data_IF_380426034985
#
_entry.id   IF_380426034985
#
_cell.length_a   1.000
_cell.length_b   1.000
_cell.length_c   1.000
_cell.angle_alpha   90.00
_cell.angle_beta   90.00
_cell.angle_gamma   90.00
#
_symmetry.space_group_name_H-M   'P 1'
#
loop_
_entity.id
_entity.type
_entity.pdbx_description
1 polymer ?
#
# COMPACT_ATOMS: atom_id res chain seq x y z
N UNK A 1 13.80 88.31 -41.75
CA UNK A 1 13.71 87.70 -42.90
C UNK A 1 13.39 86.35 -43.60
N UNK A 2 12.75 86.37 -44.36
CA UNK A 2 11.90 85.30 -45.48
C UNK A 2 11.65 83.81 -44.90
N UNK A 3 9.69 83.94 -45.16
CA UNK A 3 8.78 82.80 -45.12
C UNK A 3 9.61 82.42 -46.26
N UNK A 4 8.56 81.43 -46.87
CA UNK A 4 7.58 80.29 -46.80
C UNK A 4 8.25 79.18 -47.39
N UNK A 5 6.97 77.97 -47.07
CA UNK A 5 6.70 77.38 -48.24
C UNK A 5 5.60 76.50 -47.52
N UNK A 6 3.85 76.54 -47.92
CA UNK A 6 3.17 75.36 -47.85
C UNK A 6 4.10 74.35 -48.68
N UNK A 7 3.35 72.64 -47.93
CA UNK A 7 2.84 71.60 -49.11
C UNK A 7 1.67 70.97 -48.36
N UNK A 8 0.51 70.45 -49.11
CA UNK A 8 -0.65 70.36 -48.55
C UNK A 8 0.08 68.64 -49.06
N UNK A 9 -0.01 67.62 -48.31
CA UNK A 9 -0.45 66.22 -48.96
C UNK A 9 -1.55 65.79 -48.26
N UNK A 10 -2.53 64.77 -49.17
CA UNK A 10 -3.35 64.08 -49.70
C UNK A 10 -3.88 63.43 -48.40
N UNK A 11 -5.05 63.15 -47.98
CA UNK A 11 -5.38 62.16 -46.92
C UNK A 11 -6.06 61.15 -47.86
N UNK A 12 -5.19 59.58 -47.12
CA UNK A 12 -5.22 58.20 -47.55
C UNK A 12 -5.80 57.75 -46.24
N UNK A 13 -7.38 57.24 -46.35
CA UNK A 13 -7.74 56.49 -45.49
C UNK A 13 -7.77 55.44 -45.57
N UNK A 14 -6.54 54.07 -45.25
CA UNK A 14 -6.25 53.21 -45.11
C UNK A 14 -7.28 52.30 -43.68
N UNK A 15 -8.54 51.54 -44.29
CA UNK A 15 -9.31 51.42 -43.32
C UNK A 15 -8.62 50.13 -42.98
N UNK A 16 -8.29 50.00 -41.59
CA UNK A 16 -7.58 48.60 -40.95
C UNK A 16 -8.82 47.63 -40.47
N UNK A 17 -9.47 46.53 -41.44
CA UNK A 17 -10.24 45.69 -40.17
C UNK A 17 -9.60 44.77 -39.49
N UNK A 18 -9.90 44.93 -38.25
CA UNK A 18 -9.87 43.98 -37.29
C UNK A 18 -10.53 42.90 -36.88
N UNK A 19 -10.24 41.76 -37.79
CA UNK A 19 -10.29 40.53 -37.78
C UNK A 19 -10.35 40.14 -36.48
N UNK A 20 -11.66 40.30 -35.49
CA UNK A 20 -11.43 39.64 -33.86
C UNK A 20 -11.83 38.39 -34.22
N UNK A 21 -10.87 37.30 -34.02
CA UNK A 21 -10.95 35.82 -33.86
C UNK A 21 -11.04 35.67 -32.54
N UNK A 22 -12.98 35.92 -32.14
CA UNK A 22 -13.13 35.34 -30.81
C UNK A 22 -12.54 33.64 -30.95
N UNK A 23 -10.93 33.28 -30.05
CA UNK A 23 -10.82 31.66 -29.17
C UNK A 23 -12.02 31.64 -28.45
N UNK A 24 -13.16 30.86 -28.85
CA UNK A 24 -13.83 29.83 -27.85
C UNK A 24 -13.05 29.30 -26.87
N UNK A 25 -12.65 29.79 -26.19
CA UNK A 25 -12.03 28.79 -24.89
C UNK A 25 -13.54 27.93 -24.67
N UNK A 26 -13.52 26.95 -24.70
CA UNK A 26 -14.24 26.24 -24.15
C UNK A 26 -13.50 25.85 -22.80
N UNK A 27 -14.45 26.23 -22.50
CA UNK A 27 -14.66 25.98 -20.93
C UNK A 27 -14.30 24.50 -20.77
N UNK A 28 -13.41 24.26 -20.13
CA UNK A 28 -13.12 22.32 -19.28
C UNK A 28 -13.64 22.31 -18.37
N UNK A 29 -14.80 21.43 -18.28
CA UNK A 29 -15.97 20.99 -17.01
C UNK A 29 -14.85 20.79 -15.78
N UNK A 30 -15.22 21.19 -14.84
CA UNK A 30 -14.35 21.32 -13.64
C UNK A 30 -14.51 19.56 -13.61
N UNK A 31 -13.07 18.85 -13.65
CA UNK A 31 -12.78 17.59 -12.98
C UNK A 31 -13.08 17.46 -11.61
N UNK A 32 -14.14 16.14 -11.48
CA UNK A 32 -14.28 15.51 -10.26
C UNK A 32 -12.69 15.34 -9.71
N UNK A 33 -12.89 15.56 -8.24
CA UNK A 33 -11.30 15.51 -7.59
C UNK A 33 -11.84 14.29 -6.34
N UNK A 34 -11.15 12.94 -6.31
CA UNK A 34 -11.22 12.74 -4.92
C UNK A 34 -9.79 12.31 -4.28
N UNK A 35 -9.47 11.78 -2.87
CA UNK A 35 -8.52 11.93 -2.09
C UNK A 35 -8.46 10.60 -1.61
N UNK A 36 -7.26 10.44 -0.80
CA UNK A 36 -6.75 9.44 0.37
C UNK A 36 -7.11 10.18 1.13
N UNK A 37 -7.61 9.91 2.31
CA UNK A 37 -8.02 10.81 3.55
C UNK A 37 -8.03 12.06 3.65
N UNK A 38 -7.25 13.35 4.02
CA UNK A 38 -8.28 14.13 4.42
C UNK A 38 -7.87 15.64 2.92
N UNK A 39 -7.39 14.96 1.90
CA UNK A 39 -7.39 15.53 0.56
C UNK A 39 -6.49 16.79 1.09
N UNK A 40 -5.58 16.95 1.47
CA UNK A 40 -5.38 18.46 2.06
C UNK A 40 -3.79 18.44 1.09
N UNK A 41 -3.43 17.43 0.20
CA UNK A 41 -2.07 17.59 -0.04
C UNK A 41 -1.80 17.73 -1.82
N UNK A 42 -1.08 17.57 -2.27
CA UNK A 42 -0.84 18.12 -3.84
C UNK A 42 -1.72 16.51 -4.53
N UNK A 43 -1.70 17.26 -5.83
CA UNK A 43 -2.39 16.54 -6.91
C UNK A 43 -1.72 15.29 -7.13
N UNK A 44 -2.16 14.15 -7.30
CA UNK A 44 -1.28 12.54 -7.86
C UNK A 44 -1.57 13.01 -9.48
N UNK A 45 -0.62 12.45 -9.60
CA UNK A 45 -0.78 11.92 -11.26
C UNK A 45 -1.47 11.01 -11.65
N UNK A 46 -1.78 9.89 -12.89
CA UNK A 46 -2.70 9.13 -12.85
C UNK A 46 -1.25 8.01 -12.62
N UNK A 47 -0.14 7.90 -12.57
CA UNK A 47 1.21 6.79 -12.55
C UNK A 47 1.01 6.92 -10.89
N UNK A 48 1.25 7.70 -10.27
CA UNK A 48 1.15 7.77 -9.10
C UNK A 48 -0.50 7.45 -8.39
N UNK A 49 -0.94 7.77 -8.62
CA UNK A 49 -2.50 7.17 -8.10
C UNK A 49 -2.53 5.45 -8.40
N UNK A 50 -2.06 5.28 -9.73
CA UNK A 50 -1.87 3.62 -9.64
C UNK A 50 -1.03 3.09 -8.83
N UNK A 51 0.02 3.31 -8.08
CA UNK A 51 1.22 3.17 -7.50
C UNK A 51 0.42 2.83 -6.06
N UNK A 52 -0.25 4.22 -5.68
CA UNK A 52 -0.76 4.49 -4.13
C UNK A 52 -2.22 3.82 -4.02
N UNK A 53 -2.71 3.29 -5.09
CA UNK A 53 -4.12 2.67 -4.82
C UNK A 53 -3.60 0.87 -4.93
N UNK A 54 -2.53 0.76 -5.43
CA UNK A 54 -1.95 -0.81 -5.26
C UNK A 54 -1.44 -0.76 -4.08
N UNK A 55 -0.48 0.30 -3.63
CA UNK A 55 0.22 0.08 -2.52
C UNK A 55 -1.20 -0.20 -1.43
N UNK A 56 -2.12 0.45 -1.36
CA UNK A 56 -3.01 0.60 -0.32
C UNK A 56 -3.83 -1.05 -0.34
N UNK A 57 -3.62 -1.64 -1.13
CA UNK A 57 -4.10 -2.92 -1.38
C UNK A 57 -3.45 -3.74 -0.38
N UNK A 58 -2.53 -3.31 -1.17
CA UNK A 58 -1.22 -4.47 -0.64
C UNK A 58 -1.07 -4.05 1.22
N UNK A 59 -1.17 -3.20 1.97
CA UNK A 59 -1.34 -2.73 2.94
C UNK A 59 -2.21 -3.76 3.50
N UNK A 60 -3.53 -3.52 3.15
CA UNK A 60 -4.65 -3.92 3.67
C UNK A 60 -4.64 -5.21 3.95
N UNK A 61 -4.17 -6.11 2.74
CA UNK A 61 -4.13 -7.28 2.02
C UNK A 61 -2.87 -7.86 3.80
N UNK A 62 -1.86 -7.11 3.59
CA UNK A 62 -0.50 -7.30 4.74
C UNK A 62 -1.17 -7.40 6.04
N UNK A 63 -1.87 -6.41 6.50
CA UNK A 63 -2.27 -5.88 8.15
C UNK A 63 -3.22 -7.85 8.42
N UNK A 64 -4.73 -7.97 7.43
CA UNK A 64 -5.16 -9.06 7.48
C UNK A 64 -4.30 -10.25 7.52
N UNK A 65 -3.29 -10.68 6.88
CA UNK A 65 -2.49 -11.75 6.82
C UNK A 65 -1.69 -11.74 7.79
N UNK A 66 -1.58 -10.84 8.12
CA UNK A 66 -0.20 -10.71 9.55
C UNK A 66 -0.98 -10.89 10.52
N UNK A 67 -2.77 -10.45 11.19
CA UNK A 67 -3.26 -10.61 12.41
C UNK A 67 -3.70 -11.76 12.18
N UNK A 68 -4.02 -12.72 10.55
CA UNK A 68 -4.04 -14.22 10.88
C UNK A 68 -2.87 -15.20 11.41
N UNK A 69 -1.74 -14.79 10.69
CA UNK A 69 -0.51 -15.81 11.32
C UNK A 69 -0.22 -15.24 12.75
N UNK A 70 -0.68 -14.36 13.31
CA UNK A 70 -0.08 -13.87 15.02
C UNK A 70 -1.19 -14.20 15.57
N UNK A 71 -2.24 -15.22 15.09
CA UNK A 71 -3.31 -15.84 15.85
C UNK A 71 -3.25 -17.37 15.96
N UNK A 72 -2.77 -17.87 14.34
CA UNK A 72 -2.19 -19.53 14.65
C UNK A 72 -1.05 -19.46 15.28
N UNK A 73 -0.25 -18.77 14.96
CA UNK A 73 1.26 -18.35 16.36
C UNK A 73 0.69 -18.95 17.36
N UNK A 74 0.09 -17.89 18.17
CA UNK A 74 -0.55 -18.17 19.80
C UNK A 74 -0.79 -19.39 19.84
N UNK A 75 -2.18 -20.18 19.03
CA UNK A 75 -2.28 -21.41 19.19
C UNK A 75 -1.12 -22.49 19.16
N UNK A 76 -0.49 -22.69 17.85
CA UNK A 76 0.74 -23.08 17.93
C UNK A 76 1.49 -23.33 19.65
N UNK A 77 1.80 -22.15 19.68
CA UNK A 77 2.48 -21.90 21.36
C UNK A 77 1.51 -22.92 21.83
N UNK A 78 0.40 -22.30 22.53
CA UNK A 78 -0.59 -23.11 23.51
C UNK A 78 -0.40 -24.44 23.45
N UNK A 79 -0.55 -25.01 22.05
CA UNK A 79 -0.01 -26.82 22.24
C UNK A 79 1.09 -27.51 22.53
N UNK A 80 2.34 -26.30 21.83
CA UNK A 80 3.65 -26.69 22.23
C UNK A 80 3.68 -27.00 23.60
N UNK A 81 3.14 -25.85 24.77
CA UNK A 81 3.38 -25.52 25.88
C UNK A 81 2.35 -26.74 26.55
N UNK A 82 1.30 -27.31 25.92
CA UNK A 82 0.15 -28.39 26.38
C UNK A 82 0.93 -29.50 26.46
N UNK A 83 1.66 -29.70 24.92
CA UNK A 83 2.66 -31.12 24.62
C UNK A 83 3.57 -31.23 25.96
N UNK A 84 4.25 -29.48 26.00
CA UNK A 84 5.53 -29.72 27.41
C UNK A 84 4.34 -30.62 28.62
N UNK A 85 3.77 -30.35 28.67
CA UNK A 85 3.27 -30.38 30.39
C UNK A 85 2.69 -32.35 30.34
N UNK A 86 2.37 -32.86 29.02
CA UNK A 86 1.83 -33.91 28.77
C UNK A 86 3.15 -34.55 28.63
N UNK A 87 3.86 -34.72 27.89
CA UNK A 87 5.91 -35.12 28.11
C UNK A 87 5.93 -35.52 29.24
N UNK A 88 6.12 -34.25 30.42
CA UNK A 88 6.58 -34.14 31.46
C UNK A 88 5.73 -34.96 32.28
N UNK A 89 4.20 -35.11 32.33
CA UNK A 89 3.03 -36.07 33.23
C UNK A 89 3.38 -37.65 32.71
N UNK A 90 3.94 -37.64 31.22
CA UNK A 90 4.14 -39.33 31.06
C UNK A 90 5.16 -39.74 31.74
N UNK A 91 6.26 -38.99 31.63
CA UNK A 91 7.78 -38.77 32.31
C UNK A 91 7.82 -40.01 33.69
N UNK A 92 6.99 -38.99 34.44
CA UNK A 92 6.91 -38.86 35.96
C UNK A 92 6.17 -40.71 36.10
N UNK A 93 5.09 -41.54 34.92
CA UNK A 93 4.63 -42.70 35.00
C UNK A 93 5.19 -43.72 34.33
N UNK A 94 5.84 -43.12 33.28
CA UNK A 94 7.17 -43.72 32.12
C UNK A 94 7.76 -45.54 33.30
N UNK A 95 6.71 -46.69 32.37
CA UNK A 95 7.60 -48.00 32.75
C UNK A 95 9.00 -47.72 32.14
N UNK A 96 10.09 -47.94 32.81
CA UNK A 96 11.34 -47.71 32.20
C UNK A 96 12.11 -48.74 31.86
N UNK A 97 11.24 -49.81 32.17
CA UNK A 97 11.95 -51.02 31.61
C UNK A 97 11.50 -52.15 30.45
N UNK A 98 10.34 -50.94 29.99
CA UNK A 98 9.51 -51.25 28.66
C UNK A 98 10.42 -50.73 27.53
N UNK A 99 10.63 -51.37 26.82
CA UNK A 99 11.58 -50.51 25.82
C UNK A 99 10.29 -49.78 24.82
N UNK A 100 9.42 -50.63 24.77
CA UNK A 100 7.87 -50.15 23.76
C UNK A 100 7.71 -48.60 24.21
N UNK A 101 7.36 -48.53 25.55
CA UNK A 101 6.79 -47.60 26.65
C UNK A 101 7.88 -45.77 26.41
N UNK A 102 9.57 -46.51 26.47
CA UNK A 102 10.48 -45.90 26.23
C UNK A 102 10.78 -45.22 24.48
N UNK A 103 10.40 -46.00 23.73
CA UNK A 103 10.91 -45.67 22.33
C UNK A 103 9.47 -44.63 22.34
N UNK A 104 8.21 -44.88 22.19
CA UNK A 104 7.23 -44.49 21.97
C UNK A 104 6.80 -42.71 22.79
N UNK A 105 7.63 -42.59 24.11
CA UNK A 105 8.28 -41.56 24.54
C UNK A 105 9.08 -40.57 23.89
N UNK A 106 9.93 -41.08 23.74
CA UNK A 106 11.26 -40.48 22.94
C UNK A 106 10.38 -40.00 21.49
N UNK A 107 9.68 -40.50 20.91
CA UNK A 107 8.85 -40.62 19.32
C UNK A 107 7.88 -39.19 19.67
N UNK A 108 7.10 -38.99 20.66
CA UNK A 108 6.83 -37.82 21.37
C UNK A 108 7.50 -36.70 21.63
N UNK A 109 8.79 -37.08 21.88
CA UNK A 109 9.73 -36.10 22.28
C UNK A 109 9.97 -35.18 21.14
N UNK A 110 10.73 -36.11 20.38
CA UNK A 110 11.32 -35.57 18.69
C UNK A 110 10.08 -35.09 18.12
N UNK A 111 9.23 -35.16 18.29
CA UNK A 111 7.57 -34.67 16.88
C UNK A 111 7.64 -33.28 17.91
N UNK A 112 7.77 -33.11 19.38
CA UNK A 112 7.20 -31.73 20.12
C UNK A 112 8.92 -30.96 19.52
N UNK A 113 9.90 -31.55 19.25
CA UNK A 113 10.99 -30.91 19.48
C UNK A 113 10.56 -30.34 17.93
N UNK A 114 10.58 -31.00 16.95
CA UNK A 114 9.93 -30.72 15.48
C UNK A 114 9.08 -29.49 15.58
N UNK A 115 8.25 -29.34 16.46
CA UNK A 115 7.32 -28.55 16.41
C UNK A 115 7.52 -27.08 16.93
N UNK A 116 8.60 -27.29 17.92
CA UNK A 116 9.38 -25.98 18.13
C UNK A 116 10.00 -25.28 17.12
N UNK A 117 10.70 -26.42 16.33
CA UNK A 117 11.97 -25.86 14.90
C UNK A 117 10.87 -25.34 14.23
N UNK A 118 9.63 -25.90 13.76
CA UNK A 118 8.90 -25.37 12.68
C UNK A 118 8.15 -23.71 13.51
N UNK A 119 7.68 -23.61 14.80
CA UNK A 119 7.31 -22.38 15.55
C UNK A 119 8.49 -21.32 15.04
N UNK A 120 9.59 -21.70 15.70
CA UNK A 120 10.70 -20.63 15.42
C UNK A 120 10.79 -19.95 13.87
N UNK A 121 10.93 -21.00 12.96
CA UNK A 121 10.90 -20.71 11.92
C UNK A 121 9.65 -19.79 11.13
N UNK A 122 8.72 -20.00 11.69
CA UNK A 122 7.42 -19.18 11.07
C UNK A 122 7.61 -17.59 12.47
N UNK A 123 7.97 -17.85 13.32
CA UNK A 123 8.39 -16.28 14.32
C UNK A 123 9.17 -15.78 12.87
N UNK A 124 10.50 -16.27 13.17
CA UNK A 124 11.69 -15.50 12.54
C UNK A 124 10.90 -14.97 10.73
N UNK A 125 10.03 -15.55 10.15
CA UNK A 125 9.16 -15.19 8.71
C UNK A 125 8.01 -14.10 9.27
N UNK A 126 7.14 -14.65 10.37
CA UNK A 126 6.37 -13.72 10.58
C UNK A 126 6.80 -12.21 11.08
N UNK A 127 8.02 -12.16 11.80
CA UNK A 127 9.01 -10.98 12.08
C UNK A 127 9.49 -10.16 11.03
N UNK A 128 9.90 -10.84 9.94
CA UNK A 128 10.12 -10.17 8.43
C UNK A 128 9.28 -9.57 7.53
N UNK A 129 7.96 -10.36 7.90
CA UNK A 129 6.63 -9.78 7.24
C UNK A 129 6.23 -8.33 8.04
N UNK A 130 6.30 -8.56 9.53
CA UNK A 130 5.75 -6.99 9.68
C UNK A 130 6.79 -5.81 9.59
N UNK A 131 8.40 -6.43 9.88
CA UNK A 131 9.35 -4.94 8.85
C UNK A 131 8.60 -4.74 7.40
N UNK A 132 8.42 -5.57 6.40
CA UNK A 132 8.19 -5.08 5.36
C UNK A 132 6.47 -4.35 5.24
N UNK A 133 5.78 -5.10 5.92
CA UNK A 133 4.19 -4.47 6.03
C UNK A 133 4.25 -2.89 7.05
N UNK A 134 5.67 -2.92 7.81
CA UNK A 134 5.73 -1.39 8.49
C UNK A 134 6.26 -0.55 7.07
N UNK A 135 7.06 -0.85 6.21
CA UNK A 135 7.80 -0.32 5.42
C UNK A 135 6.93 -0.09 4.23
N UNK A 136 5.75 -0.53 4.02
CA UNK A 136 4.90 -0.50 2.91
C UNK A 136 3.93 0.69 3.26
N UNK A 137 3.74 0.67 4.83
CA UNK A 137 2.21 2.00 5.52
C UNK A 137 3.18 2.85 5.76
N UNK A 138 4.64 3.21 5.99
CA UNK A 138 5.28 4.19 6.05
C UNK A 138 5.39 5.25 4.66
N UNK A 139 5.37 3.77 3.47
CA UNK A 139 5.92 4.78 2.28
C UNK A 139 4.58 4.58 1.89
N UNK A 140 2.71 4.32 2.11
CA UNK A 140 2.08 4.66 1.76
C UNK A 140 1.35 6.38 2.62
N UNK A 141 1.80 6.18 4.11
CA UNK A 141 1.63 7.59 4.33
C UNK A 141 2.52 8.55 4.43
N UNK A 142 3.82 8.61 3.41
CA UNK A 142 4.83 9.37 2.94
C UNK A 142 3.66 10.20 1.47
N UNK A 143 3.58 9.18 0.38
CA UNK A 143 3.31 9.16 -0.59
C UNK A 143 2.20 9.34 -1.20
N UNK A 144 1.38 8.64 -0.20
CA UNK A 144 -0.16 8.88 -1.06
C UNK A 144 -1.54 9.21 0.12
N UNK A 145 -1.00 9.59 1.33
CA UNK A 145 -1.96 9.47 2.42
C UNK A 145 -2.36 11.14 1.96
N UNK A 146 -3.28 11.48 2.30
CA UNK A 146 -4.04 13.01 2.29
C UNK A 146 -4.14 13.75 0.71
N UNK A 147 -2.63 12.69 -0.53
CA UNK A 147 -3.39 13.53 -1.68
C UNK A 147 -4.44 12.86 -2.20
N UNK A 148 -4.90 14.55 -3.12
CA UNK A 148 -6.04 14.32 -4.23
C UNK A 148 -5.57 13.81 -5.42
N UNK A 149 -6.74 13.54 -5.64
CA UNK A 149 -6.16 13.12 -7.60
C UNK A 149 -7.66 13.08 -8.42
N UNK A 150 -7.96 13.11 -9.60
CA UNK A 150 -8.67 12.96 -10.33
C UNK A 150 -9.68 11.49 -10.56
N UNK A 151 -10.95 11.87 -10.16
CA UNK A 151 -11.94 10.67 -9.97
C UNK A 151 -12.20 9.64 -11.34
N UNK A 152 -11.39 10.74 -12.11
CA UNK A 152 -11.73 10.05 -13.65
C UNK A 152 -10.58 8.94 -14.14
N UNK A 153 -9.18 9.24 -13.63
CA UNK A 153 -8.15 8.53 -13.61
C UNK A 153 -8.27 7.38 -12.68
N UNK A 154 -8.72 7.82 -11.01
CA UNK A 154 -9.60 6.14 -10.82
C UNK A 154 -10.15 5.42 -11.13
N UNK A 155 -11.39 5.76 -11.77
CA UNK A 155 -12.31 4.67 -12.99
C UNK A 155 -11.20 4.30 -14.08
N UNK A 156 -10.19 5.01 -14.46
CA UNK A 156 -9.75 4.50 -16.01
C UNK A 156 -8.85 3.49 -15.71
N UNK A 157 -8.15 3.50 -14.33
CA UNK A 157 -7.14 2.88 -13.49
C UNK A 157 -7.93 1.41 -13.10
N UNK A 158 -8.88 1.30 -12.90
CA UNK A 158 -9.93 0.34 -12.36
C UNK A 158 -10.42 -0.38 -13.23
N UNK A 159 -10.84 0.10 -14.77
CA UNK A 159 -11.04 -0.52 -15.73
C UNK A 159 -9.94 -1.41 -16.53
N UNK A 160 -8.88 -0.99 -16.26
CA UNK A 160 -7.78 -1.89 -16.93
C UNK A 160 -7.10 -2.91 -16.46
N UNK A 161 -7.75 -3.07 -15.01
CA UNK A 161 -7.61 -4.39 -14.53
C UNK A 161 -8.39 -5.83 -15.09
#
# INVERSE_FOLDING_TARGET
MRTPATAAFARTFLALSLFVTAATFAADKPKKEGAFGKGSGPMLTKEQLRSCMSLKTRVAQQEEDLTKEQAALASTKDEIVRGGDTLKARLETLDRTSAEAVAAYNEQTEARDKQIDDYQARVTAFNTRVESGKADRDAYAKGCENRRFFEEDEIAIKKSK
#
